data_IF_372866775867
#
_entry.id   IF_372866775867
#
_cell.length_a   1.000
_cell.length_b   1.000
_cell.length_c   1.000
_cell.angle_alpha   90.00
_cell.angle_beta   90.00
_cell.angle_gamma   90.00
#
_symmetry.space_group_name_H-M   'P 1'
#
loop_
_entity.id
_entity.type
_entity.pdbx_description
1 polymer ?
#
# COMPACT_ATOMS: atom_id res chain seq x y z
N UNK A 1 -12.25 -21.77 -30.96
CA UNK A 1 -12.21 -20.52 -30.16
C UNK A 1 -11.93 -21.04 -28.32
N UNK A 2 -10.41 -20.47 -28.48
CA UNK A 2 -10.49 -20.61 -26.99
C UNK A 2 -10.64 -19.85 -26.39
N UNK A 3 -11.74 -19.54 -25.14
CA UNK A 3 -12.09 -18.52 -24.22
C UNK A 3 -10.92 -18.17 -23.76
N UNK A 4 -10.00 -16.74 -24.28
CA UNK A 4 -8.98 -16.02 -23.68
C UNK A 4 -9.33 -15.79 -21.78
N UNK A 5 -9.37 -16.71 -20.67
CA UNK A 5 -9.55 -16.25 -19.53
C UNK A 5 -8.75 -14.84 -19.57
N UNK A 6 -9.54 -14.12 -19.55
CA UNK A 6 -9.29 -12.62 -18.84
C UNK A 6 -9.13 -12.79 -17.45
N UNK A 7 -7.55 -13.38 -17.15
CA UNK A 7 -7.04 -13.47 -15.66
C UNK A 7 -6.98 -11.63 -15.42
N UNK A 8 -7.94 -11.30 -14.26
CA UNK A 8 -7.43 -9.99 -13.86
C UNK A 8 -6.25 -9.69 -13.47
N UNK A 9 -5.09 -8.82 -13.98
CA UNK A 9 -3.69 -8.58 -13.62
C UNK A 9 -3.63 -8.39 -11.93
N UNK A 10 -2.85 -9.19 -11.54
CA UNK A 10 -2.26 -9.19 -9.98
C UNK A 10 -2.09 -8.00 -9.41
N UNK A 11 -1.35 -7.05 -10.24
CA UNK A 11 -0.74 -5.44 -9.42
C UNK A 11 -1.05 -4.71 -10.46
N UNK A 12 -1.82 -5.18 -11.77
CA UNK A 12 -2.02 -3.77 -13.05
C UNK A 12 -0.20 -3.38 -13.71
N UNK A 13 0.45 -4.21 -13.23
CA UNK A 13 2.18 -4.22 -13.72
C UNK A 13 2.25 -5.16 -14.98
N UNK A 14 1.95 -4.88 -16.21
CA UNK A 14 2.02 -6.02 -17.39
C UNK A 14 3.24 -6.93 -17.19
N UNK A 15 4.79 -6.11 -17.19
CA UNK A 15 5.88 -7.08 -16.75
C UNK A 15 5.70 -8.04 -16.20
N UNK A 16 5.49 -7.56 -14.49
CA UNK A 16 5.55 -8.81 -13.38
C UNK A 16 4.38 -9.66 -13.48
N UNK A 17 3.04 -9.30 -14.28
CA UNK A 17 2.35 -10.05 -14.03
C UNK A 17 2.08 -11.06 -15.54
N UNK A 18 3.24 -10.97 -16.60
CA UNK A 18 3.23 -11.66 -17.53
C UNK A 18 4.31 -12.90 -16.64
N UNK A 19 5.51 -12.26 -16.28
CA UNK A 19 6.33 -13.33 -15.42
C UNK A 19 5.62 -13.91 -14.70
N UNK A 20 4.85 -13.97 -13.70
CA UNK A 20 4.05 -14.06 -12.86
C UNK A 20 3.41 -15.78 -13.50
N UNK A 21 2.50 -15.28 -14.40
CA UNK A 21 1.61 -15.88 -15.22
C UNK A 21 2.73 -17.01 -16.11
N UNK A 22 3.49 -16.52 -16.77
CA UNK A 22 4.12 -17.91 -17.05
C UNK A 22 5.14 -18.71 -15.98
N UNK A 23 5.59 -18.54 -14.85
CA UNK A 23 6.18 -18.91 -13.82
C UNK A 23 5.04 -20.08 -13.13
N UNK A 24 3.81 -19.58 -13.20
CA UNK A 24 2.55 -21.07 -12.93
C UNK A 24 2.76 -21.96 -13.83
N UNK A 25 3.04 -21.76 -14.78
CA UNK A 25 3.00 -22.80 -16.07
C UNK A 25 4.24 -24.03 -16.15
N UNK A 26 5.35 -23.46 -15.01
CA UNK A 26 6.11 -24.25 -14.77
C UNK A 26 6.00 -25.32 -14.23
N UNK A 27 6.72 -26.69 -14.84
CA UNK A 27 6.95 -27.86 -14.08
C UNK A 27 7.98 -28.62 -13.37
N UNK A 28 9.32 -28.15 -14.51
CA UNK A 28 9.93 -28.75 -14.13
C UNK A 28 11.02 -27.96 -13.19
N UNK A 29 12.14 -28.49 -12.15
CA UNK A 29 12.65 -27.40 -10.72
C UNK A 29 13.28 -26.65 -11.40
N UNK A 30 14.47 -27.00 -12.35
CA UNK A 30 14.99 -26.24 -12.44
C UNK A 30 15.03 -24.85 -13.39
N UNK A 31 13.73 -25.33 -14.00
CA UNK A 31 13.00 -23.77 -14.72
C UNK A 31 12.13 -22.97 -13.68
N UNK A 32 11.59 -23.18 -12.91
CA UNK A 32 11.13 -22.88 -11.49
C UNK A 32 12.36 -22.24 -11.31
N UNK A 33 13.21 -22.57 -10.25
CA UNK A 33 14.50 -22.28 -9.42
C UNK A 33 14.69 -20.63 -10.76
N UNK A 34 15.50 -20.99 -12.27
CA UNK A 34 15.88 -19.82 -12.90
C UNK A 34 14.60 -18.71 -12.96
N UNK A 35 13.41 -18.86 -13.04
CA UNK A 35 12.41 -17.91 -13.11
C UNK A 35 12.36 -17.30 -11.92
N UNK A 36 12.25 -18.05 -10.66
CA UNK A 36 12.20 -17.04 -8.90
C UNK A 36 13.56 -16.21 -8.99
N UNK A 37 15.08 -16.48 -9.49
CA UNK A 37 15.95 -16.04 -9.49
C UNK A 37 15.57 -14.54 -10.61
N UNK A 38 15.13 -15.01 -11.94
CA UNK A 38 14.54 -13.70 -12.49
C UNK A 38 13.92 -12.47 -11.94
N UNK A 39 12.84 -13.17 -11.19
CA UNK A 39 12.04 -12.40 -10.84
C UNK A 39 12.70 -11.62 -9.43
N UNK A 40 13.32 -12.34 -8.91
CA UNK A 40 13.98 -11.60 -7.50
C UNK A 40 14.95 -10.65 -7.89
N UNK A 41 15.70 -11.21 -9.09
CA UNK A 41 16.82 -9.73 -9.52
C UNK A 41 16.11 -8.66 -10.44
N UNK A 42 15.14 -8.47 -10.95
CA UNK A 42 14.05 -7.56 -11.54
C UNK A 42 13.07 -6.96 -10.70
N UNK A 43 12.57 -7.69 -9.70
CA UNK A 43 11.60 -6.93 -8.83
C UNK A 43 11.83 -6.93 -7.62
N UNK A 44 13.16 -7.60 -7.03
CA UNK A 44 13.08 -7.82 -5.40
C UNK A 44 13.92 -6.95 -4.86
N UNK A 45 13.60 -6.23 -4.01
CA UNK A 45 14.36 -5.22 -2.98
C UNK A 45 14.13 -5.59 -1.68
N UNK A 46 14.83 -5.01 -0.62
CA UNK A 46 14.67 -5.33 0.55
C UNK A 46 14.72 -3.82 1.27
N UNK A 47 13.90 -3.56 2.44
CA UNK A 47 13.23 -2.62 3.11
C UNK A 47 12.45 -2.61 3.91
N UNK A 48 11.63 -1.34 4.51
CA UNK A 48 10.48 -1.67 5.68
C UNK A 48 9.21 -1.46 4.54
N UNK A 49 8.32 -2.49 4.83
CA UNK A 49 6.58 -2.27 4.70
C UNK A 49 5.96 -1.12 5.73
N UNK A 50 5.47 -0.68 5.01
CA UNK A 50 4.37 0.01 6.10
C UNK A 50 2.79 -0.17 5.92
N UNK A 51 1.94 -0.36 6.27
CA UNK A 51 0.68 -0.40 6.20
C UNK A 51 -0.13 0.05 7.40
N UNK A 52 -0.82 1.12 7.07
CA UNK A 52 -1.60 1.28 7.95
C UNK A 52 -3.34 1.21 8.03
N UNK A 53 -4.44 1.23 9.13
CA UNK A 53 -5.85 0.69 8.90
C UNK A 53 -6.12 2.05 9.61
N UNK A 54 -7.30 2.15 9.32
CA UNK A 54 -8.63 2.77 10.22
C UNK A 54 -9.45 2.02 10.55
N UNK A 55 -9.03 2.18 12.16
CA UNK A 55 -9.47 1.56 13.90
C UNK A 55 -11.10 2.16 13.46
N UNK A 56 -11.57 0.77 13.82
CA UNK A 56 -13.37 1.36 13.95
C UNK A 56 -14.21 0.80 12.60
N UNK A 57 -13.21 0.93 11.21
CA UNK A 57 -13.89 1.02 9.77
C UNK A 57 -15.10 0.29 9.98
N UNK A 58 -15.44 -1.32 9.96
CA UNK A 58 -16.57 -1.35 9.40
C UNK A 58 -18.11 -0.78 10.67
N UNK A 59 -17.71 -0.38 12.00
CA UNK A 59 -19.30 0.31 12.68
C UNK A 59 -18.99 1.43 12.60
N UNK A 60 -18.08 2.34 12.54
CA UNK A 60 -18.05 3.80 11.52
C UNK A 60 -18.71 4.22 10.43
N UNK A 61 -18.49 3.22 9.73
CA UNK A 61 -19.24 3.44 8.01
C UNK A 61 -20.78 3.24 7.90
N UNK A 62 -21.13 2.05 9.08
CA UNK A 62 -22.67 1.90 9.16
C UNK A 62 -23.57 2.65 10.11
N UNK A 63 -22.58 3.48 10.69
CA UNK A 63 -23.19 4.27 11.29
C UNK A 63 -23.87 5.71 10.95
N UNK A 64 -22.73 6.49 9.98
CA UNK A 64 -22.28 7.52 9.28
C UNK A 64 -22.46 7.81 7.72
N UNK A 65 -22.23 6.50 7.66
CA UNK A 65 -22.81 6.57 5.53
C UNK A 65 -21.76 6.21 5.15
N UNK A 66 -21.67 6.04 3.59
CA UNK A 66 -20.49 5.87 3.39
C UNK A 66 -19.79 6.96 2.70
N UNK A 67 -20.54 7.67 2.25
CA UNK A 67 -20.40 9.49 1.92
C UNK A 67 -19.69 9.58 2.55
N UNK A 68 -19.70 10.01 4.34
CA UNK A 68 -19.29 10.63 5.15
C UNK A 68 -17.93 9.49 5.73
N UNK A 69 -17.59 8.39 5.37
CA UNK A 69 -17.01 7.46 5.55
C UNK A 69 -15.87 7.74 4.16
N UNK A 70 -15.91 8.27 3.11
CA UNK A 70 -15.05 8.16 1.92
C UNK A 70 -14.38 9.69 2.28
N UNK A 71 -15.22 10.69 3.27
CA UNK A 71 -14.65 11.83 3.40
C UNK A 71 -13.17 12.07 4.51
N UNK A 72 -13.77 10.74 5.43
CA UNK A 72 -12.84 10.74 6.25
C UNK A 72 -11.85 9.63 5.69
N UNK A 73 -11.76 8.97 4.75
CA UNK A 73 -10.41 8.70 4.41
C UNK A 73 -9.84 9.38 3.67
N UNK A 74 -10.64 10.13 2.51
CA UNK A 74 -9.77 11.37 1.54
C UNK A 74 -8.90 12.43 2.43
N UNK A 75 -9.44 12.38 3.82
CA UNK A 75 -8.63 13.27 4.90
C UNK A 75 -7.22 12.47 5.39
N UNK A 76 -7.84 11.40 5.88
CA UNK A 76 -6.62 10.73 6.06
C UNK A 76 -5.47 10.63 5.21
N UNK A 77 -5.80 10.52 3.87
CA UNK A 77 -4.98 10.36 2.65
C UNK A 77 -4.07 11.58 2.64
N UNK A 78 -4.64 12.73 2.55
CA UNK A 78 -4.07 13.92 2.63
C UNK A 78 -3.13 14.11 3.76
N UNK A 79 -3.41 13.70 5.20
CA UNK A 79 -2.58 13.98 6.18
C UNK A 79 -1.50 12.48 5.48
N UNK A 80 -1.57 11.34 5.91
CA UNK A 80 -0.34 10.13 5.41
C UNK A 80 0.39 10.56 4.41
N UNK A 81 0.32 10.80 3.22
CA UNK A 81 0.86 10.99 1.92
C UNK A 81 2.27 11.80 1.75
N UNK A 82 1.76 13.26 2.07
CA UNK A 82 3.45 14.30 2.81
C UNK A 82 3.66 13.21 3.76
N UNK A 83 3.55 13.04 4.57
CA UNK A 83 4.32 12.34 5.81
C UNK A 83 5.33 11.30 5.28
N UNK A 84 4.46 10.43 4.59
CA UNK A 84 5.34 9.24 4.41
C UNK A 84 6.30 9.78 3.46
N UNK A 85 6.17 10.75 2.41
CA UNK A 85 7.21 11.48 0.95
C UNK A 85 8.17 12.22 1.90
N UNK A 86 7.95 12.79 3.14
CA UNK A 86 9.12 13.62 3.65
C UNK A 86 9.71 13.26 4.56
N UNK A 87 9.43 11.67 4.97
CA UNK A 87 10.39 10.67 5.55
C UNK A 87 10.82 10.02 4.79
N UNK A 88 11.06 10.16 3.34
CA UNK A 88 12.35 9.07 2.52
C UNK A 88 11.06 8.19 1.73
N UNK A 89 9.68 7.77 2.60
CA UNK A 89 8.86 6.47 2.05
C UNK A 89 8.43 6.88 0.53
N UNK A 90 7.64 5.83 0.01
CA UNK A 90 7.07 5.80 -1.11
C UNK A 90 5.96 5.17 -0.82
N UNK A 91 4.94 6.06 -1.45
CA UNK A 91 3.51 5.91 -0.81
C UNK A 91 3.03 4.36 -2.21
N UNK A 92 2.89 3.41 -2.07
CA UNK A 92 2.40 2.49 -2.85
C UNK A 92 0.87 2.63 -3.34
N UNK A 93 -0.14 2.60 -2.38
CA UNK A 93 -1.39 2.44 -2.51
C UNK A 93 -1.71 2.93 -1.42
N UNK A 94 -3.18 3.43 -1.65
CA UNK A 94 -4.21 3.17 -0.55
C UNK A 94 -5.54 2.54 -1.47
N UNK A 95 -5.58 1.80 -0.82
CA UNK A 95 -6.83 0.55 -0.68
C UNK A 95 -7.76 0.58 0.44
N UNK A 96 -9.18 1.41 -0.16
CA UNK A 96 -10.12 1.58 1.07
C UNK A 96 -9.09 2.82 2.05
N UNK A 97 -9.31 2.33 3.34
CA UNK A 97 -9.04 2.90 4.98
C UNK A 97 -7.39 2.09 4.79
N UNK A 98 -6.96 1.02 3.95
CA UNK A 98 -5.49 0.75 3.96
C UNK A 98 -4.47 1.81 3.28
N UNK A 99 -3.19 2.17 3.56
CA UNK A 99 -2.65 2.80 2.59
C UNK A 99 -1.12 1.94 3.37
N UNK A 100 -0.23 1.77 2.18
CA UNK A 100 0.59 0.63 1.81
C UNK A 100 1.76 2.06 1.45
N UNK A 101 2.79 1.91 1.67
CA UNK A 101 4.05 2.73 1.69
C UNK A 101 5.59 1.52 1.74
N UNK A 102 6.25 1.91 1.39
CA UNK A 102 7.95 1.53 1.04
C UNK A 102 8.77 2.44 1.54
N UNK A 103 9.80 1.79 2.43
CA UNK A 103 10.92 2.45 2.85
C UNK A 103 12.21 1.96 3.32
N UNK A 104 13.26 2.93 2.37
CA UNK A 104 14.66 1.73 2.35
C UNK A 104 15.08 1.35 3.67
N UNK A 105 14.47 2.35 5.26
CA UNK A 105 15.53 2.57 5.83
C UNK A 105 13.97 2.19 7.13
N UNK A 106 14.40 1.38 7.86
CA UNK A 106 12.86 0.96 9.34
C UNK A 106 13.26 2.70 9.81
N UNK A 107 14.00 3.04 10.76
CA UNK A 107 14.06 4.26 11.16
C UNK A 107 12.61 5.44 10.43
N UNK A 108 13.02 5.24 9.61
CA UNK A 108 12.10 6.09 8.68
C UNK A 108 11.01 5.88 8.25
N UNK A 109 10.32 4.58 8.54
CA UNK A 109 8.89 4.20 8.51
C UNK A 109 8.29 4.20 10.01
N UNK A 110 9.04 4.08 10.88
CA UNK A 110 8.84 4.20 12.24
C UNK A 110 8.23 5.62 12.82
N UNK A 111 9.76 6.86 11.99
CA UNK A 111 9.29 8.02 12.43
C UNK A 111 8.55 8.83 11.88
N UNK A 112 7.45 8.40 10.49
CA UNK A 112 6.79 8.47 9.68
C UNK A 112 5.47 8.13 10.57
N UNK A 113 5.11 7.32 10.92
CA UNK A 113 4.18 6.49 12.02
C UNK A 113 3.96 7.11 13.11
N UNK A 114 5.07 7.42 13.98
CA UNK A 114 4.78 8.56 14.78
C UNK A 114 4.52 10.21 14.08
N UNK A 115 5.03 10.65 13.37
CA UNK A 115 4.41 11.68 12.94
C UNK A 115 3.03 11.57 12.03
N UNK A 116 2.76 10.53 11.41
CA UNK A 116 1.13 10.50 10.83
C UNK A 116 0.18 10.54 12.21
N UNK A 117 1.08 9.67 13.40
CA UNK A 117 -0.24 9.39 14.30
C UNK A 117 -0.53 11.32 15.39
N UNK A 118 0.31 11.91 15.30
CA UNK A 118 0.81 12.97 15.71
C UNK A 118 -0.37 14.16 14.98
N UNK A 119 -0.17 13.99 13.98
CA UNK A 119 -0.78 14.82 12.99
C UNK A 119 -2.70 14.81 12.92
N UNK A 120 -2.27 13.47 12.51
CA UNK A 120 -4.45 12.99 13.04
C UNK A 120 -4.61 13.44 14.11
N UNK A 121 -3.91 13.05 15.51
CA UNK A 121 -4.60 13.34 16.66
C UNK A 121 -4.63 15.50 16.73
N UNK A 122 -3.90 15.57 15.78
CA UNK A 122 -3.92 17.40 16.03
C UNK A 122 -5.22 17.67 14.80
N UNK A 123 -5.16 16.86 14.26
CA UNK A 123 -6.34 17.30 13.25
C UNK A 123 -7.60 16.80 13.67
N UNK A 124 -7.77 15.67 14.72
CA UNK A 124 -9.01 15.41 15.38
C UNK A 124 -9.77 16.75 16.15
N UNK A 125 -9.22 17.23 16.64
CA UNK A 125 -9.35 18.81 17.82
C UNK A 125 -10.36 19.41 17.19
N UNK A 126 -10.36 19.24 15.13
CA UNK A 126 -11.74 20.40 14.68
C UNK A 126 -12.55 19.08 14.37
N UNK A 127 -12.81 18.20 14.95
CA UNK A 127 -13.87 16.92 14.46
C UNK A 127 -14.78 16.30 15.83
N UNK A 128 -16.34 16.53 15.63
CA UNK A 128 -16.71 15.20 16.47
C UNK A 128 -16.57 13.98 16.61
N UNK A 129 -16.77 13.41 17.89
CA UNK A 129 -15.83 12.07 18.31
C UNK A 129 -16.38 11.31 16.87
N UNK A 130 -17.82 11.56 16.54
CA UNK A 130 -17.52 10.00 15.21
C UNK A 130 -16.95 10.48 14.05
N UNK A 131 -15.98 11.60 13.31
CA UNK A 131 -15.36 12.03 12.58
C UNK A 131 -13.67 12.02 12.86
N UNK A 132 -13.75 11.85 14.32
CA UNK A 132 -11.99 11.26 14.14
C UNK A 132 -11.50 10.14 14.03
N UNK A 133 -10.48 9.99 13.22
CA UNK A 133 -9.66 9.39 12.70
C UNK A 133 -8.79 8.57 13.36
N UNK A 134 -8.50 7.73 13.63
CA UNK A 134 -7.36 7.43 14.26
C UNK A 134 -6.95 5.69 13.87
N UNK A 135 -5.27 5.52 13.67
CA UNK A 135 -4.75 4.42 12.57
C UNK A 135 -4.08 3.47 13.75
N UNK A 136 -3.96 2.14 12.99
CA UNK A 136 -3.43 1.23 13.69
C UNK A 136 -2.59 1.04 12.56
N UNK A 137 -1.00 0.72 12.46
CA UNK A 137 0.23 0.93 11.92
C UNK A 137 0.71 -0.50 12.15
N UNK A 138 1.15 -1.06 10.96
CA UNK A 138 2.05 -2.32 11.24
C UNK A 138 3.15 -1.69 10.35
N UNK A 139 4.64 -2.59 10.53
CA UNK A 139 5.80 -2.07 10.45
C UNK A 139 6.51 -3.35 10.08
N UNK A 140 7.19 -3.93 9.08
CA UNK A 140 7.89 -4.86 8.86
C UNK A 140 9.19 -4.84 8.11
N UNK A 141 10.52 -5.20 8.30
CA UNK A 141 11.45 -5.25 7.20
C UNK A 141 11.74 -6.37 6.50
N UNK A 142 12.24 -6.81 5.59
CA UNK A 142 12.43 -7.55 4.69
C UNK A 142 13.37 -7.66 3.10
N UNK A 143 13.21 -9.30 3.16
CA UNK A 143 12.80 -9.05 1.11
C UNK A 143 11.29 -9.05 0.34
N UNK A 144 11.19 -8.00 -0.11
CA UNK A 144 10.08 -7.67 -0.81
C UNK A 144 9.98 -7.96 -2.32
N UNK A 145 8.86 -7.65 -2.62
CA UNK A 145 9.25 -7.70 -4.59
C UNK A 145 8.15 -6.64 -5.17
N UNK A 146 8.61 -5.44 -5.38
CA UNK A 146 7.69 -4.10 -5.78
C UNK A 146 8.04 -4.28 -7.17
N UNK A 147 6.42 -4.35 -7.22
CA UNK A 147 5.72 -4.34 -8.69
C UNK A 147 5.25 -2.69 -9.22
N UNK A 148 5.49 -2.40 -10.06
CA UNK A 148 5.16 -0.90 -10.47
C UNK A 148 6.34 0.04 -10.19
N UNK A 149 6.03 1.20 -11.14
CA UNK A 149 6.77 2.34 -11.31
C UNK A 149 6.99 3.36 -9.64
N UNK A 150 7.70 2.80 -9.22
CA UNK A 150 8.16 3.86 -8.12
C UNK A 150 8.19 5.66 -8.59
N UNK A 151 7.29 5.66 -9.40
CA UNK A 151 7.79 7.62 -8.92
C UNK A 151 6.69 7.93 -8.19
N UNK A 152 7.58 9.26 -7.54
CA UNK A 152 6.56 9.72 -6.69
C UNK A 152 5.11 10.40 -7.02
N UNK A 153 3.96 9.27 -7.26
CA UNK A 153 2.76 10.13 -7.90
C UNK A 153 2.14 11.21 -7.71
N UNK A 154 2.43 12.21 -8.25
CA UNK A 154 1.38 13.77 -7.91
C UNK A 154 -0.41 13.68 -8.22
N UNK A 155 -0.19 12.31 -8.90
CA UNK A 155 -1.59 12.61 -9.38
C UNK A 155 -2.48 11.13 -8.66
N UNK A 156 -3.05 11.52 -7.89
CA UNK A 156 -4.51 10.34 -7.70
C UNK A 156 -5.81 10.74 -8.54
N UNK A 157 -5.85 9.76 -9.24
CA UNK A 157 -6.89 10.05 -10.10
C UNK A 157 -7.94 8.85 -9.59
N UNK A 158 -9.23 9.07 -8.85
CA UNK A 158 -10.22 8.47 -8.69
C UNK A 158 -11.21 7.65 -9.43
#
# INVERSE_FOLDING_TARGET
MADELHLNPLTGHSEFDGLIAAFSELRDAGEIELARQRIWERFGTEGAVFISDMASFSSTSRKIGVCHFLKMIHRARQIIAPIIETNNGVLLKCDADNCYAFFNETDDAIRASFEVNAALFKANDAFGIGEQIYLSVGIDYGRVLLAGDIEPSHEFDF
#
